data_IF_817547953545
#
_entry.id   IF_817547953545
#
_cell.length_a   1.000
_cell.length_b   1.000
_cell.length_c   1.000
_cell.angle_alpha   90.00
_cell.angle_beta   90.00
_cell.angle_gamma   90.00
#
_symmetry.space_group_name_H-M   'P 1'
#
loop_
_entity.id
_entity.type
_entity.pdbx_description
1 polymer ?
#
# COMPACT_ATOMS: atom_id res chain seq x y z
N UNK A 1 2.81 11.08 -16.19
CA UNK A 1 3.31 11.36 -14.75
C UNK A 1 2.84 10.12 -14.04
N UNK A 2 3.89 9.51 -12.99
CA UNK A 2 3.53 8.83 -12.14
C UNK A 2 3.56 9.05 -10.83
N UNK A 3 2.51 9.19 -10.66
CA UNK A 3 2.47 9.98 -8.63
C UNK A 3 3.51 8.72 -8.35
N UNK A 4 4.50 9.28 -7.93
CA UNK A 4 5.35 8.66 -6.80
C UNK A 4 4.48 8.67 -5.52
N UNK A 5 4.17 8.25 -4.52
CA UNK A 5 2.89 8.47 -3.07
C UNK A 5 4.74 7.32 -1.88
N UNK A 6 4.95 8.16 -1.26
CA UNK A 6 5.76 7.53 0.62
C UNK A 6 5.10 7.93 1.08
N UNK A 7 4.72 6.76 1.74
CA UNK A 7 4.13 6.36 3.11
C UNK A 7 4.57 5.53 3.71
N UNK A 8 4.49 5.54 5.32
CA UNK A 8 4.93 4.23 6.48
C UNK A 8 3.72 3.90 6.22
N UNK A 9 4.16 2.35 6.18
CA UNK A 9 2.86 1.32 6.11
C UNK A 9 3.27 0.55 7.50
N UNK A 10 2.18 -0.19 7.84
CA UNK A 10 2.67 -1.70 8.62
C UNK A 10 2.47 -3.00 8.01
N UNK A 11 3.36 -3.76 7.96
CA UNK A 11 3.37 -5.13 7.70
C UNK A 11 2.38 -5.92 8.92
N UNK A 12 1.26 -6.26 8.38
CA UNK A 12 0.52 -6.99 9.40
C UNK A 12 0.25 -8.86 8.51
N UNK A 13 -0.26 -9.24 9.86
CA UNK A 13 -0.96 -10.76 9.83
C UNK A 13 -2.27 -10.84 9.78
N UNK A 14 -2.90 -11.44 8.93
CA UNK A 14 -4.13 -11.85 8.81
C UNK A 14 -4.11 -13.52 8.69
N UNK A 15 -5.06 -14.34 9.38
CA UNK A 15 -4.37 -15.75 9.23
C UNK A 15 -2.54 -15.80 8.48
N UNK A 16 -2.70 -16.66 7.62
CA UNK A 16 -1.18 -17.34 7.30
C UNK A 16 -0.78 -16.30 6.26
N UNK A 17 -1.57 -15.41 5.56
CA UNK A 17 -0.97 -13.90 5.16
C UNK A 17 -0.37 -13.04 5.30
N UNK A 18 0.73 -12.88 4.68
CA UNK A 18 1.23 -11.38 5.14
C UNK A 18 0.53 -10.01 4.30
N UNK A 19 -0.10 -8.71 5.32
CA UNK A 19 -0.64 -7.91 4.22
C UNK A 19 0.06 -6.59 4.61
N UNK A 20 0.06 -5.70 3.97
CA UNK A 20 0.55 -4.35 3.97
C UNK A 20 -0.55 -3.63 4.16
N UNK A 21 -0.87 -3.17 5.26
CA UNK A 21 -1.98 -2.25 5.78
C UNK A 21 -1.55 -0.64 5.66
N UNK A 22 -2.24 -0.37 3.99
CA UNK A 22 -2.38 1.31 3.56
C UNK A 22 -3.19 2.29 4.79
N UNK A 23 -2.62 3.29 4.99
CA UNK A 23 -3.83 4.24 5.78
C UNK A 23 -4.70 4.99 5.64
N UNK A 24 -5.68 4.93 5.78
CA UNK A 24 -6.97 5.08 5.09
C UNK A 24 -6.89 6.46 4.52
N UNK A 25 -6.03 7.67 5.22
CA UNK A 25 -5.79 9.24 4.83
C UNK A 25 -5.01 9.07 3.46
N UNK A 26 -4.53 7.62 2.99
CA UNK A 26 -3.37 7.70 1.54
C UNK A 26 -4.88 6.33 0.63
N UNK A 27 -5.73 6.05 1.16
CA UNK A 27 -6.71 4.93 0.49
C UNK A 27 -7.93 5.87 -0.72
N UNK A 28 -8.10 7.39 0.20
CA UNK A 28 -8.58 8.02 -0.66
C UNK A 28 -8.16 8.81 -1.69
N UNK A 29 -6.29 8.89 -1.37
CA UNK A 29 -5.93 8.90 -3.15
C UNK A 29 -5.46 8.38 -3.78
N UNK A 30 -5.45 7.29 -3.54
CA UNK A 30 -5.16 5.90 -3.98
C UNK A 30 -6.77 5.43 -4.71
N UNK A 31 -6.92 5.49 -5.83
CA UNK A 31 -7.92 5.33 -6.85
C UNK A 31 -7.33 3.94 -7.50
N UNK A 32 -7.43 3.08 -6.50
CA UNK A 32 -7.60 1.82 -7.02
C UNK A 32 -8.72 0.82 -7.39
N UNK A 33 -8.69 0.26 -8.54
CA UNK A 33 -9.55 -1.02 -9.10
C UNK A 33 -9.24 -2.30 -8.46
N UNK A 34 -10.41 -2.88 -8.06
CA UNK A 34 -10.02 -4.72 -8.43
C UNK A 34 -9.56 -5.07 -8.89
N UNK A 35 -8.34 -6.35 -9.16
CA UNK A 35 -7.08 -6.10 -10.23
C UNK A 35 -6.15 -5.29 -10.79
N UNK A 36 -6.53 -3.83 -10.26
CA UNK A 36 -5.25 -3.02 -10.68
C UNK A 36 -3.57 -3.51 -10.01
N UNK A 37 -2.61 -3.57 -10.79
CA UNK A 37 -0.92 -3.91 -10.36
C UNK A 37 -0.35 -2.73 -9.97
N UNK A 38 -0.02 -2.34 -8.87
CA UNK A 38 0.91 -1.56 -8.25
C UNK A 38 2.20 -1.93 -8.23
N UNK A 39 2.89 -0.89 -8.60
CA UNK A 39 4.49 -1.29 -8.05
C UNK A 39 4.83 -0.40 -6.75
N UNK A 40 5.24 -1.28 -5.54
CA UNK A 40 5.77 -1.24 -4.48
C UNK A 40 6.68 -1.30 -4.50
N UNK A 41 8.02 0.02 -3.35
CA UNK A 41 8.73 0.15 -3.21
C UNK A 41 9.21 -0.11 -1.64
N UNK A 42 9.74 -0.79 -1.05
CA UNK A 42 9.83 -1.10 0.51
C UNK A 42 11.13 -0.72 0.71
N UNK A 43 11.11 0.07 1.83
CA UNK A 43 12.43 1.04 2.70
C UNK A 43 12.10 0.58 4.28
N UNK A 44 13.23 -0.36 5.04
CA UNK A 44 12.90 -0.71 5.91
C UNK A 44 13.65 0.86 6.99
N UNK A 45 12.88 1.10 7.66
CA UNK A 45 13.17 2.07 8.72
C UNK A 45 13.70 1.29 10.19
#
# INVERSE_FOLDING_TARGET
MADTMQFVATIAHQGEMRVIVIPKRMHDKISTFEGEQVKITIEKI
#
